data_IF_003783423208
#
_entry.id   IF_003783423208
#
_cell.length_a   1.000
_cell.length_b   1.000
_cell.length_c   1.000
_cell.angle_alpha   90.00
_cell.angle_beta   90.00
_cell.angle_gamma   90.00
#
_symmetry.space_group_name_H-M   'P 1'
#
loop_
_entity.id
_entity.type
_entity.pdbx_description
1 polymer ?
#
# COMPACT_ATOMS: atom_id res chain seq x y z
N UNK A 1 41.44 22.24 -79.97
CA UNK A 1 42.71 22.89 -79.89
C UNK A 1 42.71 23.35 -78.54
N UNK A 2 44.17 22.20 -77.73
CA UNK A 2 45.02 22.77 -76.75
C UNK A 2 43.93 22.44 -75.54
N UNK A 3 44.32 21.50 -74.72
CA UNK A 3 45.80 21.37 -73.72
C UNK A 3 45.52 21.10 -72.50
N UNK A 4 45.15 20.37 -71.37
CA UNK A 4 46.23 19.71 -70.63
C UNK A 4 45.97 20.71 -68.91
N UNK A 5 46.09 19.90 -67.83
CA UNK A 5 47.36 19.38 -67.54
C UNK A 5 46.30 18.77 -65.76
N UNK A 6 46.37 17.41 -65.55
CA UNK A 6 47.91 16.42 -64.87
C UNK A 6 47.79 17.41 -63.53
N UNK A 7 47.09 17.03 -62.04
CA UNK A 7 48.17 16.98 -61.52
C UNK A 7 47.07 15.34 -60.05
N UNK A 8 48.30 14.35 -59.98
CA UNK A 8 48.19 13.18 -59.24
C UNK A 8 47.93 13.92 -57.82
N UNK A 9 47.57 13.10 -56.85
CA UNK A 9 48.32 12.91 -55.49
C UNK A 9 46.89 12.07 -54.89
N UNK A 10 47.26 10.59 -54.87
CA UNK A 10 47.57 9.90 -54.30
C UNK A 10 47.14 9.81 -52.32
N UNK A 11 46.75 8.40 -52.24
CA UNK A 11 47.57 7.94 -51.10
C UNK A 11 45.45 8.15 -49.68
N UNK A 12 44.69 7.44 -49.23
CA UNK A 12 44.89 6.25 -49.03
C UNK A 12 44.20 5.11 -48.62
N UNK A 13 44.21 3.76 -49.42
CA UNK A 13 42.90 2.85 -48.92
C UNK A 13 42.94 2.25 -47.58
N UNK A 14 41.86 2.31 -46.79
CA UNK A 14 41.66 1.80 -45.25
C UNK A 14 39.96 0.89 -45.65
N UNK A 15 40.68 -0.11 -46.15
CA UNK A 15 39.61 -1.52 -46.03
C UNK A 15 39.44 -1.28 -44.78
N UNK A 16 38.03 -1.01 -44.14
CA UNK A 16 37.18 -1.42 -42.73
C UNK A 16 36.41 -2.91 -43.09
N UNK A 17 36.73 -3.85 -43.09
CA UNK A 17 35.79 -4.98 -43.48
C UNK A 17 34.37 -5.04 -42.30
N UNK A 18 33.53 -4.51 -42.81
CA UNK A 18 32.30 -4.72 -42.01
C UNK A 18 31.88 -6.48 -42.08
N UNK A 19 31.85 -7.00 -40.60
CA UNK A 19 31.56 -8.04 -40.14
C UNK A 19 30.30 -7.84 -39.95
N UNK A 20 28.81 -8.51 -41.02
CA UNK A 20 27.49 -8.53 -40.30
C UNK A 20 27.45 -9.30 -38.91
N UNK A 21 27.32 -8.73 -38.16
CA UNK A 21 26.89 -9.77 -36.86
C UNK A 21 25.00 -9.90 -36.95
N UNK A 22 24.74 -10.51 -37.10
CA UNK A 22 23.23 -10.97 -36.99
C UNK A 22 23.03 -11.04 -35.28
N UNK A 23 22.78 -9.68 -34.98
CA UNK A 23 22.29 -9.75 -33.64
C UNK A 23 20.97 -10.58 -33.41
N UNK A 24 20.64 -11.44 -32.51
CA UNK A 24 18.98 -12.13 -32.69
C UNK A 24 18.55 -11.29 -31.42
N UNK A 25 17.58 -10.30 -31.89
CA UNK A 25 16.66 -9.94 -30.93
C UNK A 25 16.10 -11.11 -30.25
N UNK A 26 17.03 -11.29 -28.49
CA UNK A 26 16.25 -11.37 -27.46
C UNK A 26 14.77 -10.32 -26.93
N UNK A 27 13.64 -10.60 -27.38
CA UNK A 27 12.59 -10.15 -26.63
C UNK A 27 12.86 -10.16 -24.79
N UNK A 28 13.48 -8.91 -24.57
CA UNK A 28 13.48 -8.82 -22.99
C UNK A 28 12.45 -8.42 -22.94
N UNK A 29 11.30 -8.97 -22.02
CA UNK A 29 10.32 -8.59 -20.99
C UNK A 29 10.69 -7.33 -20.13
N UNK A 30 10.56 -6.04 -20.27
CA UNK A 30 10.69 -4.90 -20.02
C UNK A 30 9.22 -5.18 -18.56
N UNK A 31 10.54 -5.67 -17.62
CA UNK A 31 9.70 -6.07 -16.26
C UNK A 31 9.11 -4.28 -15.98
N UNK A 32 8.01 -3.75 -15.43
CA UNK A 32 8.35 -1.87 -15.21
C UNK A 32 9.43 -2.07 -13.60
N UNK A 33 10.24 -1.64 -14.08
CA UNK A 33 10.93 -0.96 -13.18
C UNK A 33 10.15 0.22 -12.21
N UNK A 34 9.13 0.12 -11.64
CA UNK A 34 8.55 0.63 -10.75
C UNK A 34 9.56 1.63 -10.07
N UNK A 35 9.34 2.97 -10.63
CA UNK A 35 10.54 3.78 -9.60
C UNK A 35 9.57 4.00 -8.32
N UNK A 36 10.11 3.83 -7.27
CA UNK A 36 10.17 3.93 -5.83
C UNK A 36 9.85 5.27 -5.52
N UNK A 37 8.56 6.27 -5.59
CA UNK A 37 8.58 7.67 -5.39
C UNK A 37 9.42 7.44 -3.78
N UNK A 38 10.04 8.81 -4.08
CA UNK A 38 11.31 8.75 -2.67
C UNK A 38 10.16 9.28 -1.55
N UNK A 39 9.17 8.37 -0.78
CA UNK A 39 8.29 8.26 0.62
C UNK A 39 9.61 8.88 1.97
N UNK A 40 8.94 10.19 2.85
CA UNK A 40 9.93 10.21 3.89
C UNK A 40 8.84 9.34 4.65
N UNK A 41 9.58 9.05 5.68
CA UNK A 41 9.02 8.25 6.49
C UNK A 41 9.36 9.64 8.15
N UNK A 42 8.02 9.38 9.10
CA UNK A 42 8.77 10.14 10.33
C UNK A 42 9.61 9.63 10.67
N UNK A 43 9.88 8.48 10.81
CA UNK A 43 10.81 7.03 11.61
C UNK A 43 11.20 6.44 10.92
N UNK A 44 12.92 6.07 9.93
CA UNK A 44 13.09 5.45 9.94
C UNK A 44 13.44 4.17 10.00
N UNK A 45 12.84 3.65 11.33
CA UNK A 45 13.22 2.42 12.22
C UNK A 45 11.62 2.10 12.12
N UNK A 46 10.29 2.39 12.08
CA UNK A 46 8.94 2.12 11.86
C UNK A 46 8.73 1.25 10.74
N UNK A 47 7.95 -0.03 10.98
CA UNK A 47 7.95 -0.52 10.16
C UNK A 47 6.73 0.12 8.96
N UNK A 48 6.59 -0.45 7.56
CA UNK A 48 6.21 0.00 6.29
C UNK A 48 5.46 -1.27 5.88
N UNK A 49 4.38 -0.66 5.51
CA UNK A 49 3.69 -1.68 5.08
C UNK A 49 3.18 -1.18 3.21
N UNK A 50 3.48 -2.41 2.60
CA UNK A 50 2.80 -2.11 1.34
C UNK A 50 1.23 -2.90 0.62
N UNK A 51 0.13 -1.93 0.40
CA UNK A 51 -0.74 -2.32 -0.02
C UNK A 51 -0.48 -2.48 -1.68
N UNK A 52 -0.55 -3.60 -2.42
CA UNK A 52 -1.02 -3.48 -3.78
C UNK A 52 -2.12 -4.19 -4.01
N UNK A 53 -3.06 -3.55 -4.92
CA UNK A 53 -4.24 -3.62 -5.59
C UNK A 53 -3.95 -4.54 -6.09
N UNK A 54 -4.48 -5.21 -6.94
CA UNK A 54 -4.82 -6.18 -8.26
C UNK A 54 -4.76 -5.51 -9.37
N UNK A 55 -5.24 -4.27 -9.48
CA UNK A 55 -5.21 -3.20 -10.87
C UNK A 55 -3.83 -2.72 -11.28
N UNK A 56 -2.75 -3.28 -10.14
CA UNK A 56 -1.55 -3.03 -10.24
C UNK A 56 -1.27 -1.31 -9.45
N UNK A 57 -2.21 -0.58 -8.64
CA UNK A 57 -1.82 0.82 -7.65
C UNK A 57 -0.98 0.40 -6.43
N UNK A 58 -0.75 0.87 -5.56
CA UNK A 58 0.14 0.72 -4.45
C UNK A 58 -0.21 1.76 -3.49
N UNK A 59 -0.41 1.51 -2.18
CA UNK A 59 -0.29 2.38 -0.92
C UNK A 59 0.67 1.71 -0.31
N UNK A 60 1.54 2.73 0.45
CA UNK A 60 2.40 2.78 1.45
C UNK A 60 2.61 3.14 2.39
N UNK A 61 2.28 2.29 3.79
CA UNK A 61 1.68 3.15 5.13
C UNK A 61 3.07 2.91 5.99
N UNK A 62 2.99 3.90 6.48
CA UNK A 62 4.07 3.95 8.28
C UNK A 62 3.36 3.38 9.05
N UNK A 63 3.91 2.62 9.56
CA UNK A 63 2.63 2.07 11.04
C UNK A 63 3.67 2.42 11.86
N UNK A 64 2.59 2.84 13.29
CA UNK A 64 3.11 3.78 14.86
C UNK A 64 3.42 2.50 15.53
N UNK A 65 4.19 1.60 16.05
CA UNK A 65 4.04 0.93 17.56
C UNK A 65 4.27 1.65 18.37
N UNK A 66 4.83 2.88 18.62
CA UNK A 66 4.51 3.73 19.74
C UNK A 66 3.24 4.75 19.79
N UNK A 67 2.43 4.71 19.26
CA UNK A 67 0.85 4.74 19.05
C UNK A 67 0.16 3.92 19.54
N UNK A 68 -0.15 2.36 18.84
CA UNK A 68 -0.60 1.51 18.95
C UNK A 68 0.04 -0.02 19.02
N UNK A 69 0.47 0.18 19.99
CA UNK A 69 1.72 -1.36 19.75
C UNK A 69 0.71 -2.57 19.26
N UNK A 70 0.04 -2.97 20.02
CA UNK A 70 -0.44 -4.34 19.89
C UNK A 70 -1.45 -4.23 18.58
N UNK A 71 -1.96 -3.08 18.17
CA UNK A 71 -2.49 -3.07 16.89
C UNK A 71 -1.75 -3.32 15.60
N UNK A 72 -0.64 -2.49 15.43
CA UNK A 72 0.86 -2.50 14.90
C UNK A 72 0.85 -4.08 14.97
N UNK A 73 0.87 -4.96 16.05
CA UNK A 73 1.54 -5.98 15.53
C UNK A 73 0.27 -7.14 15.52
N UNK A 74 -0.71 -6.69 15.78
CA UNK A 74 -2.01 -7.77 15.20
C UNK A 74 -2.18 -7.07 13.25
N UNK A 75 -2.01 -6.08 12.86
CA UNK A 75 -1.93 -5.82 11.38
C UNK A 75 -0.74 -6.30 10.52
N UNK A 76 0.60 -6.41 11.41
CA UNK A 76 2.00 -6.74 10.67
C UNK A 76 1.78 -8.25 10.86
N UNK A 77 1.32 -9.11 11.62
CA UNK A 77 0.85 -10.61 11.72
C UNK A 77 0.17 -11.32 10.57
N UNK A 78 -1.30 -10.36 10.30
CA UNK A 78 -1.90 -10.87 9.49
C UNK A 78 -1.66 -10.48 8.24
N UNK A 79 -0.79 -9.54 7.96
CA UNK A 79 -0.29 -8.67 6.40
C UNK A 79 0.95 -10.05 6.36
N UNK A 80 1.69 -10.56 7.04
CA UNK A 80 2.88 -11.42 6.65
C UNK A 80 2.39 -12.87 6.66
N UNK A 81 1.85 -13.08 7.44
CA UNK A 81 0.87 -14.48 7.14
C UNK A 81 -0.34 -14.54 5.90
N UNK A 82 0.12 -13.57 4.99
CA UNK A 82 -0.97 -13.37 3.73
C UNK A 82 -2.74 -13.09 4.16
N UNK A 83 -2.83 -12.81 5.11
CA UNK A 83 -4.80 -13.09 5.14
C UNK A 83 -5.05 -12.42 4.72
N UNK A 84 -4.70 -10.89 4.33
CA UNK A 84 -5.49 -9.80 3.52
C UNK A 84 -5.22 -10.13 2.17
N UNK A 85 -4.54 -11.13 1.50
CA UNK A 85 -4.27 -11.55 0.17
C UNK A 85 -5.90 -11.95 -0.42
N UNK A 86 -6.26 -11.12 -1.72
CA UNK A 86 -7.46 -11.79 -2.12
C UNK A 86 -8.71 -11.01 -1.63
N UNK A 87 -8.13 -10.23 -0.49
CA UNK A 87 -9.80 -9.45 0.32
C UNK A 87 -9.97 -7.98 -0.28
N UNK A 88 -11.33 -7.75 -0.55
CA UNK A 88 -11.62 -6.31 -0.52
C UNK A 88 -11.92 -5.32 -0.05
N UNK A 89 -11.53 -4.30 -0.76
CA UNK A 89 -12.56 -2.89 0.64
C UNK A 89 -13.71 -3.00 0.08
N UNK A 90 -14.45 -3.13 1.16
CA UNK A 90 -16.23 -3.92 0.97
C UNK A 90 -17.19 -2.73 1.37
N UNK A 91 -16.69 -1.79 2.11
CA UNK A 91 -17.28 -0.21 2.37
C UNK A 91 -16.12 0.89 1.85
N UNK A 92 -17.29 1.77 0.87
CA UNK A 92 -16.37 2.72 0.66
C UNK A 92 -17.25 4.08 0.68
N UNK A 93 -16.90 5.08 1.43
CA UNK A 93 -17.62 6.38 1.39
C UNK A 93 -16.59 7.57 1.31
N UNK A 94 -16.85 8.04 -0.32
CA UNK A 94 -16.30 9.25 -0.49
C UNK A 94 -16.46 10.62 0.37
N UNK A 95 -14.87 11.18 0.75
CA UNK A 95 -15.39 12.44 1.46
C UNK A 95 -15.00 11.65 3.15
N UNK A 96 -15.53 10.35 3.36
CA UNK A 96 -14.67 9.88 4.82
C UNK A 96 -13.56 8.80 4.85
N UNK A 97 -13.90 7.36 4.24
CA UNK A 97 -13.05 6.33 4.41
C UNK A 97 -13.14 5.46 3.26
N UNK A 98 -12.27 4.60 3.01
CA UNK A 98 -11.80 2.91 2.25
C UNK A 98 -11.93 2.06 3.60
N UNK A 99 -12.53 0.88 3.64
CA UNK A 99 -12.79 -0.22 4.62
C UNK A 99 -12.30 -1.45 3.84
N UNK A 100 -11.70 -2.41 4.67
CA UNK A 100 -11.26 -3.06 4.21
C UNK A 100 -10.50 -4.21 5.21
N UNK A 101 -10.50 -5.75 4.86
CA UNK A 101 -9.77 -6.48 5.83
C UNK A 101 -10.89 -7.59 6.30
N UNK A 102 -12.16 -7.57 5.81
CA UNK A 102 -12.67 -8.53 6.20
C UNK A 102 -12.93 -9.81 5.20
N UNK A 103 -12.67 -10.89 5.85
CA UNK A 103 -12.64 -12.04 4.76
C UNK A 103 -13.77 -12.38 4.82
N UNK A 104 -14.91 -12.66 4.69
CA UNK A 104 -16.59 -12.63 4.39
C UNK A 104 -16.94 -11.32 3.18
N UNK A 105 -16.17 -9.54 3.19
CA UNK A 105 -16.60 -9.08 2.22
C UNK A 105 -17.80 -8.35 2.62
N UNK A 106 -18.17 -8.39 3.75
CA UNK A 106 -19.77 -7.97 3.85
C UNK A 106 -20.01 -7.53 5.31
N UNK A 107 -18.34 -7.31 5.98
CA UNK A 107 -18.60 -6.05 7.16
C UNK A 107 -18.42 -7.36 8.64
N UNK A 108 -19.30 -8.40 8.36
CA UNK A 108 -19.38 -9.64 9.16
C UNK A 108 -17.65 -10.54 9.82
N UNK A 109 -16.72 -10.44 8.98
CA UNK A 109 -15.84 -11.23 9.03
C UNK A 109 -14.40 -10.63 10.16
N UNK A 110 -13.87 -11.81 10.35
CA UNK A 110 -12.49 -11.38 10.99
C UNK A 110 -11.06 -12.14 11.09
N UNK A 111 -10.33 -11.78 12.20
CA UNK A 111 -9.29 -12.73 12.22
C UNK A 111 -9.67 -13.70 13.05
N UNK A 112 -10.63 -14.24 13.35
CA UNK A 112 -10.92 -15.17 14.25
C UNK A 112 -10.71 -15.25 16.06
N UNK A 113 -10.19 -13.72 16.43
CA UNK A 113 -9.73 -13.34 17.75
C UNK A 113 -9.92 -11.62 17.72
N UNK A 114 -10.03 -11.25 18.77
CA UNK A 114 -10.05 -9.87 18.75
C UNK A 114 -8.65 -9.07 19.40
N UNK A 115 -8.50 -7.89 19.60
CA UNK A 115 -7.32 -7.54 20.26
C UNK A 115 -8.00 -6.30 21.22
N UNK A 116 -7.38 -6.04 22.42
CA UNK A 116 -7.64 -4.69 22.87
C UNK A 116 -7.62 -3.10 21.72
N UNK A 117 -8.58 -2.77 21.98
CA UNK A 117 -8.67 -1.34 21.72
C UNK A 117 -8.02 -0.42 22.39
N UNK A 118 -6.86 0.47 21.25
CA UNK A 118 -5.83 1.35 21.78
C UNK A 118 -6.17 2.80 21.56
N UNK A 119 -7.53 3.54 22.50
CA UNK A 119 -7.90 4.30 22.17
C UNK A 119 -8.29 5.01 23.19
N UNK A 120 -8.53 6.38 23.11
CA UNK A 120 -8.72 6.89 24.92
C UNK A 120 -9.58 7.04 26.01
N UNK A 121 -10.65 6.49 24.84
CA UNK A 121 -12.48 5.95 25.65
C UNK A 121 -11.96 4.58 26.34
N UNK A 122 -11.21 3.45 25.71
CA UNK A 122 -10.98 2.40 26.18
C UNK A 122 -9.48 2.23 27.32
N UNK A 123 -9.01 3.77 27.87
CA UNK A 123 -8.28 4.60 28.81
C UNK A 123 -7.09 3.78 27.83
N UNK A 124 -6.52 3.98 26.65
CA UNK A 124 -5.31 4.05 26.23
C UNK A 124 -4.65 5.28 25.52
N UNK A 125 -3.70 6.07 25.90
CA UNK A 125 -3.30 7.29 25.81
C UNK A 125 -2.84 7.22 24.03
N UNK A 126 -3.97 7.01 23.30
CA UNK A 126 -3.55 7.36 21.49
C UNK A 126 -3.99 8.45 20.83
N UNK A 127 -3.01 9.77 20.40
CA UNK A 127 -3.35 10.83 20.66
C UNK A 127 -3.20 11.17 18.73
N UNK A 128 -3.15 10.05 17.81
CA UNK A 128 -2.82 10.14 16.54
C UNK A 128 -4.47 10.19 16.01
N UNK A 129 -4.48 11.69 15.63
CA UNK A 129 -6.03 12.20 14.64
C UNK A 129 -6.37 11.61 13.47
N UNK A 130 -7.37 11.31 13.51
CA UNK A 130 -7.91 10.63 11.90
C UNK A 130 -8.45 11.85 11.03
N UNK A 131 -7.12 12.05 10.42
CA UNK A 131 -6.61 13.35 9.50
C UNK A 131 -6.92 12.43 8.22
N UNK A 132 -6.90 12.71 6.97
CA UNK A 132 -6.97 12.05 5.66
C UNK A 132 -5.53 11.36 5.56
N UNK A 133 -5.23 9.64 5.17
CA UNK A 133 -4.46 9.21 5.18
C UNK A 133 -3.86 7.99 6.17
N UNK A 134 -4.55 9.03 7.73
CA UNK A 134 -4.37 7.33 8.36
C UNK A 134 -5.67 6.80 8.81
N UNK A 135 -4.53 5.92 9.01
CA UNK A 135 -4.84 4.25 8.80
C UNK A 135 -5.00 3.63 10.47
N UNK A 136 -6.49 3.02 10.44
CA UNK A 136 -7.09 2.76 11.72
C UNK A 136 -7.99 1.71 12.04
N UNK A 137 -8.29 0.72 12.84
CA UNK A 137 -9.15 -0.64 12.67
C UNK A 137 -10.19 -0.37 13.16
N UNK A 138 -10.97 -1.13 12.34
CA UNK A 138 -12.59 -1.21 12.39
C UNK A 138 -13.16 -2.20 13.64
N UNK A 139 -14.36 -1.74 14.81
CA UNK A 139 -14.63 -2.81 15.74
C UNK A 139 -15.55 -2.43 15.60
N UNK A 140 -16.75 -3.86 16.28
CA UNK A 140 -17.59 -3.50 16.57
C UNK A 140 -18.46 -2.55 17.50
N UNK A 141 -19.79 -2.82 18.60
CA UNK A 141 -19.88 -1.69 19.47
C UNK A 141 -18.93 -2.16 20.82
N UNK A 142 -18.32 -3.69 21.06
CA UNK A 142 -17.75 -3.51 21.89
C UNK A 142 -15.87 -2.61 21.78
N UNK A 143 -15.25 -2.23 22.39
CA UNK A 143 -14.12 -1.45 22.58
C UNK A 143 -13.04 -2.86 22.30
N UNK A 144 -12.85 -4.05 22.77
CA UNK A 144 -12.23 -4.41 22.15
C UNK A 144 -12.66 -5.40 21.60
N UNK A 145 -13.17 -5.36 20.42
CA UNK A 145 -13.52 -6.35 19.26
C UNK A 145 -13.08 -6.16 18.22
N UNK A 146 -11.74 -5.36 18.01
CA UNK A 146 -11.18 -4.93 16.23
C UNK A 146 -10.05 -6.59 16.51
N UNK A 147 -10.16 -6.73 15.06
CA UNK A 147 -9.64 -8.11 14.32
C UNK A 147 -8.69 -7.82 13.76
N UNK A 148 -9.75 -8.01 12.04
CA UNK A 148 -8.79 -7.70 11.12
C UNK A 148 -9.32 -6.69 10.14
N UNK A 149 -10.68 -5.94 10.51
CA UNK A 149 -10.83 -5.04 9.78
C UNK A 149 -10.18 -3.78 9.98
N UNK A 150 -10.08 -3.03 8.98
CA UNK A 150 -9.43 -2.04 9.00
C UNK A 150 -9.70 -0.90 8.00
N UNK A 151 -9.60 0.74 8.24
CA UNK A 151 -10.07 1.56 7.36
C UNK A 151 -8.97 2.77 6.77
N UNK A 152 -9.00 3.20 5.74
CA UNK A 152 -8.07 4.49 5.78
C UNK A 152 -8.84 5.80 5.43
N UNK A 153 -8.51 6.76 6.12
CA UNK A 153 -9.38 8.28 6.05
C UNK A 153 -8.88 8.55 4.84
N UNK A 154 -9.76 8.82 4.04
CA UNK A 154 -10.19 9.13 2.72
C UNK A 154 -9.57 11.14 2.92
N UNK A 155 -10.54 11.48 3.64
CA UNK A 155 -10.87 13.29 4.63
C UNK A 155 -10.52 13.21 5.73
N UNK A 156 -10.67 13.91 6.50
CA UNK A 156 -10.25 14.46 8.04
C UNK A 156 -11.89 13.59 8.64
N UNK A 157 -11.49 13.05 9.94
CA UNK A 157 -12.74 12.23 10.60
C UNK A 157 -12.27 12.57 12.24
N UNK A 158 -12.13 13.91 12.81
CA UNK A 158 -11.39 13.81 14.34
C UNK A 158 -12.18 14.00 14.97
N UNK A 159 -14.17 13.24 14.55
CA UNK A 159 -15.00 12.79 16.05
C UNK A 159 -14.67 11.48 15.64
N UNK A 160 -14.03 10.80 15.23
CA UNK A 160 -13.49 9.40 15.50
C UNK A 160 -12.03 9.08 16.59
N UNK A 161 -11.40 10.58 16.79
CA UNK A 161 -10.62 10.15 17.75
C UNK A 161 -10.87 10.35 19.25
N UNK A 162 -10.34 9.38 20.02
CA UNK A 162 -10.44 8.77 21.24
C UNK A 162 -11.53 7.85 21.05
N UNK A 163 -12.24 6.86 20.54
CA UNK A 163 -13.13 6.03 19.80
C UNK A 163 -12.40 5.05 18.89
N UNK A 164 -11.57 5.15 18.20
CA UNK A 164 -11.09 4.06 17.63
C UNK A 164 -9.55 4.48 17.51
N UNK A 165 -8.83 2.79 17.17
CA UNK A 165 -7.45 2.75 16.88
C UNK A 165 -6.31 2.97 16.07
N UNK A 166 -6.36 4.42 16.13
CA UNK A 166 -5.53 4.88 14.53
C UNK A 166 -3.72 4.37 15.27
N UNK A 167 -3.32 3.91 13.95
CA UNK A 167 -1.97 3.13 14.26
C UNK A 167 -0.85 3.37 13.33
N UNK A 168 -1.01 4.52 12.19
CA UNK A 168 -0.74 4.47 11.06
C UNK A 168 -0.65 5.70 9.92
N UNK A 169 -0.21 5.92 9.31
CA UNK A 169 -0.53 7.54 8.45
C UNK A 169 0.12 6.53 6.62
N UNK A 170 -0.46 6.94 5.63
CA UNK A 170 -0.02 6.86 4.06
C UNK A 170 0.73 7.93 3.68
N UNK A 171 1.75 7.19 3.28
CA UNK A 171 2.95 8.09 3.20
C UNK A 171 3.53 8.19 1.73
N UNK A 172 2.45 7.13 0.84
CA UNK A 172 2.63 7.04 -0.71
C UNK A 172 1.45 6.95 -0.87
N UNK A 173 1.02 7.01 -2.55
CA UNK A 173 -0.09 6.36 -2.98
C UNK A 173 -1.83 6.74 -2.85
N UNK A 174 -1.56 8.39 -2.24
CA UNK A 174 -2.40 9.15 -1.37
C UNK A 174 -3.66 8.67 -2.97
N UNK A 175 -3.66 8.79 -3.85
CA UNK A 175 -3.82 9.15 -5.42
C UNK A 175 -4.77 7.69 -5.23
N UNK A 176 -4.74 6.63 -4.94
CA UNK A 176 -4.72 5.34 -5.24
C UNK A 176 -5.82 5.01 -4.04
N UNK A 177 -5.74 5.54 -3.22
CA UNK A 177 -6.78 5.66 -1.86
C UNK A 177 -7.90 6.43 -2.45
N UNK A 178 -7.64 7.62 -3.13
CA UNK A 178 -8.86 8.17 -3.89
C UNK A 178 -9.51 7.44 -4.89
N UNK A 179 -8.68 6.75 -5.83
CA UNK A 179 -9.40 6.45 -6.62
C UNK A 179 -10.57 4.96 -6.53
N UNK A 180 -9.98 4.48 -5.20
CA UNK A 180 -10.94 3.63 -4.98
C UNK A 180 -11.97 4.26 -4.19
N UNK A 181 -12.22 5.45 -3.42
CA UNK A 181 -12.73 6.38 -3.14
C UNK A 181 -13.56 6.94 -3.88
N UNK A 182 -13.51 6.97 -4.61
CA UNK A 182 -14.52 7.72 -5.95
C UNK A 182 -15.17 6.91 -6.96
N UNK A 183 -14.75 5.49 -6.85
CA UNK A 183 -15.74 4.55 -7.19
C UNK A 183 -17.17 4.31 -6.94
N UNK A 184 -18.03 4.26 -8.16
CA UNK A 184 -19.13 4.00 -8.01
C UNK A 184 -19.34 2.70 -6.60
N UNK A 185 -20.24 3.42 -6.00
CA UNK A 185 -20.72 2.56 -4.75
C UNK A 185 -22.09 2.31 -4.96
N UNK A 186 -23.08 1.19 -4.64
CA UNK A 186 -24.34 0.40 -4.20
C UNK A 186 -25.07 0.41 -3.03
N UNK A 187 -25.87 -0.39 -2.58
CA UNK A 187 -26.36 -0.58 -1.14
C UNK A 187 -25.20 -0.69 0.00
N UNK A 188 -25.55 -0.09 1.04
CA UNK A 188 -24.11 -0.28 2.16
C UNK A 188 -23.00 -0.19 1.89
N UNK A 189 -22.52 0.69 0.62
CA UNK A 189 -21.52 1.84 0.63
C UNK A 189 -20.73 0.95 -0.29
N UNK A 190 -21.25 -0.36 -0.80
CA UNK A 190 -20.28 -1.30 -1.41
C UNK A 190 -19.80 -0.79 -2.82
N UNK A 191 -18.53 -1.25 -2.82
CA UNK A 191 -17.83 -0.85 -4.71
C UNK A 191 -19.15 -1.49 -5.42
N UNK A 192 -19.63 -1.15 -6.78
CA UNK A 192 -20.09 -1.83 -8.23
C UNK A 192 -19.05 -2.62 -8.65
N UNK A 193 -17.90 -2.22 -8.32
CA UNK A 193 -16.51 -2.47 -9.22
C UNK A 193 -15.64 -3.36 -7.73
N UNK A 194 -15.26 -4.38 -7.78
CA UNK A 194 -14.59 -5.23 -6.66
C UNK A 194 -13.35 -4.28 -6.86
N UNK A 195 -13.10 -3.41 -5.44
CA UNK A 195 -11.67 -3.22 -5.30
C UNK A 195 -10.99 -4.00 -4.47
N UNK A 196 -9.92 -4.82 -4.96
CA UNK A 196 -9.38 -5.90 -4.35
C UNK A 196 -7.71 -5.63 -4.36
N UNK A 197 -7.65 -6.16 -2.97
CA UNK A 197 -6.27 -6.02 -2.74
C UNK A 197 -5.33 -7.73 -3.13
N UNK A 198 -4.28 -7.33 -4.03
CA UNK A 198 -3.54 -8.55 -4.26
C UNK A 198 -2.45 -8.94 -2.78
N UNK A 199 -2.25 -8.23 -2.46
CA UNK A 199 -0.95 -8.46 -1.46
C UNK A 199 -1.17 -7.34 -0.06
N UNK A 200 -1.08 -7.54 1.34
CA UNK A 200 -0.10 -6.70 2.10
C UNK A 200 0.62 -7.16 2.67
N UNK A 201 1.76 -6.82 2.61
CA UNK A 201 3.03 -7.11 3.39
C UNK A 201 4.25 -5.74 4.16
N UNK A 202 4.57 -6.63 5.45
CA UNK A 202 5.46 -5.39 5.93
C UNK A 202 6.63 -5.83 6.08
N UNK A 203 7.57 -4.54 5.68
CA UNK A 203 8.65 -4.68 6.49
C UNK A 203 8.89 -4.15 7.70
N UNK A 204 9.05 -4.92 8.42
CA UNK A 204 9.69 -4.90 10.06
C UNK A 204 10.50 -3.96 10.15
N UNK A 205 11.84 -4.03 9.49
CA UNK A 205 12.81 -3.24 9.41
C UNK A 205 14.19 -4.57 10.73
N UNK A 206 13.80 -6.00 10.77
CA UNK A 206 13.64 -6.54 11.60
C UNK A 206 13.81 -6.17 12.62
N UNK A 207 12.73 -5.90 12.94
CA UNK A 207 12.01 -5.89 14.56
C UNK A 207 10.99 -7.31 14.26
N UNK A 208 10.81 -7.62 15.77
CA UNK A 208 9.70 -9.12 15.06
C UNK A 208 8.77 -8.06 16.69
N UNK A 209 7.16 -8.35 16.01
CA UNK A 209 6.43 -7.99 17.08
C UNK A 209 5.37 -9.39 17.25
N UNK A 210 4.95 -9.40 18.02
CA UNK A 210 4.01 -10.27 19.18
C UNK A 210 2.52 -9.78 19.25
N UNK A 211 1.50 -10.07 18.77
CA UNK A 211 0.45 -9.72 19.29
C UNK A 211 -0.20 -10.28 20.70
N UNK A 212 -0.92 -9.75 21.10
CA UNK A 212 -2.04 -10.07 22.48
C UNK A 212 -3.38 -10.33 21.77
N UNK A 213 -3.95 -11.58 21.91
CA UNK A 213 -4.96 -11.57 21.94
C UNK A 213 -6.09 -11.74 22.56
N UNK A 214 -7.27 -11.60 22.62
CA UNK A 214 -8.67 -12.02 23.18
C UNK A 214 -9.47 -12.73 22.81
N UNK A 215 -9.95 -13.93 22.99
CA UNK A 215 -10.46 -14.95 22.74
C UNK A 215 -9.63 -15.41 21.62
N UNK A 216 -10.18 -16.81 21.02
CA UNK A 216 -9.90 -17.43 20.20
C UNK A 216 -10.53 -18.84 19.84
#
# INVERSE_FOLDING_TARGET
>A
MKKRSLSLLLALVLLVSLTALTGCKSNGSKTPTQSIAAYTLKNEKDPVATITMENGGVITVELYPDVAPNTVANFITLANQGFYDGLIFHRVIKGFMIQGGDPNGNGTGGSGYSIKGEFSANGFDNKLSHTRGVISMARSSSFDSAGSQFFIMHADGTYLDTQYAAFGEVVDGMDVVDAIAETQTGANDRPVSEQKIKTIRVDTKGVDYSVEKIGG
#
